data_IF_726717977447
#
_entry.id   IF_726717977447
#
_cell.length_a   1.000
_cell.length_b   1.000
_cell.length_c   1.000
_cell.angle_alpha   90.00
_cell.angle_beta   90.00
_cell.angle_gamma   90.00
#
_symmetry.space_group_name_H-M   'P 1'
#
loop_
_entity.id
_entity.type
_entity.pdbx_description
1 polymer ?
#
# COMPACT_ATOMS: atom_id res chain seq x y z
N UNK A 1 -3.14 13.02 -9.52
CA UNK A 1 -2.19 13.86 -8.19
C UNK A 1 -3.59 13.23 -6.92
N UNK A 2 -3.13 12.81 -6.02
CA UNK A 2 -4.71 12.30 -5.25
C UNK A 2 -4.56 13.81 -4.36
N UNK A 3 -5.87 14.15 -4.64
CA UNK A 3 -5.84 15.60 -3.45
C UNK A 3 -6.05 15.15 -2.35
N UNK A 4 -5.48 15.57 -1.11
CA UNK A 4 -5.11 15.66 0.28
C UNK A 4 -6.46 15.69 0.89
N UNK A 5 -6.65 15.02 1.97
CA UNK A 5 -8.24 15.47 2.38
C UNK A 5 -8.48 16.62 2.65
N UNK A 6 -7.16 17.51 3.38
CA UNK A 6 -7.38 18.76 3.97
C UNK A 6 -7.52 20.00 2.48
N UNK A 7 -7.50 19.70 1.60
CA UNK A 7 -7.27 19.98 0.36
C UNK A 7 -8.83 20.44 -0.26
N UNK A 8 -9.95 19.88 0.04
CA UNK A 8 -11.13 19.13 -0.28
C UNK A 8 -12.23 20.27 0.66
N UNK A 9 -11.66 21.07 1.68
CA UNK A 9 -12.49 21.54 2.28
C UNK A 9 -12.20 23.26 2.02
N UNK A 10 -11.05 23.46 1.39
CA UNK A 10 -10.83 24.62 0.77
C UNK A 10 -11.98 25.59 -0.08
N UNK A 11 -11.95 26.82 -0.30
CA UNK A 11 -12.65 27.96 -1.27
C UNK A 11 -12.54 28.04 -2.54
N UNK A 12 -10.33 26.83 -2.50
CA UNK A 12 -10.05 26.84 -3.96
C UNK A 12 -10.33 25.19 -4.29
N UNK A 13 -10.94 24.59 -3.56
CA UNK A 13 -11.40 23.48 -4.37
C UNK A 13 -12.87 23.31 -4.58
N UNK A 14 -13.80 24.11 -3.36
CA UNK A 14 -15.11 24.58 -3.43
C UNK A 14 -15.48 24.82 -4.69
N UNK A 15 -14.63 26.46 -5.31
CA UNK A 15 -14.75 26.89 -6.64
C UNK A 15 -13.92 26.25 -7.87
N UNK A 16 -13.62 25.14 -7.84
CA UNK A 16 -12.57 24.12 -9.09
C UNK A 16 -14.07 23.20 -9.78
N UNK A 17 -13.52 23.52 -11.08
CA UNK A 17 -14.88 22.80 -12.16
C UNK A 17 -14.73 21.08 -11.92
N UNK A 18 -13.29 20.60 -11.53
CA UNK A 18 -13.40 19.30 -10.71
C UNK A 18 -14.42 18.92 -10.18
N UNK A 19 -14.39 19.61 -9.07
CA UNK A 19 -15.26 19.18 -7.86
C UNK A 19 -16.84 19.44 -8.32
N UNK A 20 -17.34 20.34 -9.23
CA UNK A 20 -18.55 20.00 -9.57
C UNK A 20 -18.62 18.52 -10.53
N UNK A 21 -17.49 18.44 -11.09
CA UNK A 21 -18.01 17.30 -12.37
C UNK A 21 -17.97 16.09 -11.27
N UNK A 22 -17.10 15.63 -10.29
CA UNK A 22 -16.98 14.93 -9.42
C UNK A 22 -18.39 14.94 -8.68
N UNK A 23 -19.06 15.95 -8.65
CA UNK A 23 -20.36 15.82 -8.04
C UNK A 23 -21.62 15.88 -8.78
N UNK A 24 -21.83 16.14 -9.79
CA UNK A 24 -22.56 16.14 -10.89
C UNK A 24 -22.62 15.00 -12.41
N UNK A 25 -21.41 14.54 -12.73
CA UNK A 25 -21.05 13.98 -13.64
C UNK A 25 -20.97 14.68 -14.98
N UNK A 26 -21.20 16.00 -14.87
CA UNK A 26 -21.55 16.50 -16.21
C UNK A 26 -20.49 17.28 -16.87
N UNK A 27 -20.32 17.04 -18.18
CA UNK A 27 -19.36 17.67 -19.00
C UNK A 27 -19.08 19.74 -18.34
N UNK A 28 -18.10 19.99 -18.18
CA UNK A 28 -18.28 21.66 -18.05
C UNK A 28 -16.94 22.11 -18.75
N UNK A 29 -17.85 23.26 -20.21
CA UNK A 29 -17.22 24.13 -20.94
C UNK A 29 -16.85 25.46 -20.30
N UNK A 30 -15.96 26.54 -20.82
CA UNK A 30 -16.02 27.39 -20.36
C UNK A 30 -14.66 28.33 -21.19
N UNK A 31 -15.36 29.60 -21.68
CA UNK A 31 -14.26 30.41 -22.26
C UNK A 31 -13.76 31.36 -21.08
N UNK A 32 -12.46 31.56 -20.95
CA UNK A 32 -11.32 31.63 -19.87
C UNK A 32 -12.02 33.38 -20.13
N UNK A 33 -11.89 33.65 -20.75
CA UNK A 33 -12.12 35.33 -21.05
C UNK A 33 -13.34 35.94 -20.75
N UNK A 34 -14.53 35.31 -20.48
CA UNK A 34 -16.05 35.59 -20.29
C UNK A 34 -15.55 35.96 -18.10
N UNK A 35 -16.67 37.20 -18.37
CA UNK A 35 -16.49 37.69 -16.75
C UNK A 35 -16.81 36.45 -16.05
N UNK A 36 -18.10 36.35 -16.43
CA UNK A 36 -19.36 35.30 -15.75
C UNK A 36 -18.40 33.56 -15.76
N UNK A 37 -17.54 33.46 -16.04
CA UNK A 37 -16.89 32.14 -16.51
C UNK A 37 -15.92 32.20 -15.00
N UNK A 38 -15.10 33.13 -14.83
CA UNK A 38 -13.88 33.90 -14.01
C UNK A 38 -14.62 34.14 -12.54
N UNK A 39 -16.17 34.04 -12.53
CA UNK A 39 -16.82 34.83 -11.81
C UNK A 39 -17.45 33.24 -11.07
N UNK A 40 -17.39 31.96 -11.97
CA UNK A 40 -18.09 31.07 -11.46
C UNK A 40 -16.76 30.34 -11.09
N UNK A 41 -15.45 30.19 -11.80
CA UNK A 41 -13.95 29.19 -11.69
C UNK A 41 -13.15 30.27 -11.86
N UNK A 42 -12.26 30.59 -10.47
CA UNK A 42 -11.08 31.44 -10.50
C UNK A 42 -10.20 30.83 -11.55
N UNK A 43 -9.70 29.41 -11.67
CA UNK A 43 -9.04 28.73 -12.64
C UNK A 43 -9.00 29.82 -13.44
N UNK A 44 -10.26 30.20 -14.46
CA UNK A 44 -10.41 30.78 -15.63
C UNK A 44 -9.34 31.84 -15.79
N UNK A 45 -9.02 32.91 -14.89
CA UNK A 45 -8.50 33.83 -14.23
C UNK A 45 -6.92 33.86 -14.84
N UNK A 46 -6.70 32.50 -14.35
CA UNK A 46 -5.34 32.04 -14.73
C UNK A 46 -4.71 31.56 -16.13
N UNK A 47 -5.71 30.69 -16.54
CA UNK A 47 -6.29 30.26 -18.28
C UNK A 47 -6.46 31.46 -19.11
N UNK A 48 -7.22 32.23 -18.84
CA UNK A 48 -7.65 33.75 -19.23
C UNK A 48 -5.55 34.46 -19.76
N UNK A 49 -4.88 34.66 -18.61
CA UNK A 49 -3.63 35.46 -18.60
C UNK A 49 -2.78 34.60 -19.20
N UNK A 50 -2.88 33.08 -19.40
CA UNK A 50 -2.27 32.33 -20.40
C UNK A 50 -2.30 32.48 -21.85
N UNK A 51 -3.53 32.85 -22.28
CA UNK A 51 -3.74 33.31 -23.14
C UNK A 51 -4.91 32.25 -24.00
N UNK A 52 -5.34 31.32 -22.91
CA UNK A 52 -6.38 30.39 -23.12
C UNK A 52 -7.87 30.77 -23.88
N UNK A 53 -8.16 30.17 -25.15
CA UNK A 53 -9.67 31.12 -25.05
C UNK A 53 -10.63 30.23 -24.80
N UNK A 54 -10.55 28.71 -24.89
CA UNK A 54 -11.45 27.62 -24.43
C UNK A 54 -11.66 26.55 -23.53
N UNK A 55 -11.95 25.91 -22.49
CA UNK A 55 -11.98 25.20 -21.47
C UNK A 55 -12.94 24.21 -21.12
N UNK A 56 -12.32 22.86 -21.38
CA UNK A 56 -13.24 21.64 -21.20
C UNK A 56 -12.76 20.99 -20.46
N UNK A 57 -13.86 20.30 -19.40
CA UNK A 57 -13.57 19.79 -18.34
C UNK A 57 -14.48 18.14 -18.53
N UNK A 58 -14.23 17.05 -18.47
CA UNK A 58 -15.07 15.76 -19.24
C UNK A 58 -14.55 15.02 -18.12
N UNK A 59 -15.75 14.30 -17.48
CA UNK A 59 -15.56 13.22 -16.71
C UNK A 59 -15.15 11.54 -17.64
N UNK A 60 -14.22 11.07 -17.02
CA UNK A 60 -13.88 9.43 -17.19
C UNK A 60 -15.06 8.54 -16.85
N UNK A 61 -15.88 8.44 -17.09
CA UNK A 61 -16.93 7.75 -16.94
C UNK A 61 -16.84 6.15 -16.77
N UNK A 62 -17.47 5.38 -15.55
CA UNK A 62 -16.64 4.20 -15.74
C UNK A 62 -17.82 3.30 -14.43
N UNK A 63 -17.19 4.09 -13.35
CA UNK A 63 -18.45 3.15 -12.08
C UNK A 63 -17.95 4.65 -10.78
N UNK A 64 -18.48 5.01 -9.87
CA UNK A 64 -18.72 6.01 -9.03
C UNK A 64 -17.44 7.06 -9.09
N UNK A 65 -17.31 7.31 -10.49
CA UNK A 65 -16.31 8.32 -10.15
C UNK A 65 -15.96 9.43 -10.10
N UNK A 66 -14.29 9.61 -9.31
CA UNK A 66 -14.07 10.93 -8.88
C UNK A 66 -12.34 11.61 -10.10
N UNK A 67 -12.92 10.81 -11.26
CA UNK A 67 -11.73 11.41 -12.36
C UNK A 67 -11.88 12.51 -13.55
N UNK A 68 -11.39 13.22 -13.88
CA UNK A 68 -11.52 14.02 -14.35
C UNK A 68 -10.63 14.64 -15.83
N UNK A 69 -10.89 14.50 -16.99
CA UNK A 69 -9.92 15.58 -17.86
C UNK A 69 -9.67 16.64 -18.16
N UNK A 70 -8.99 17.69 -17.94
CA UNK A 70 -9.26 18.99 -18.30
C UNK A 70 -8.60 19.31 -19.83
N UNK A 71 -8.79 19.86 -20.68
CA UNK A 71 -8.18 20.25 -21.75
C UNK A 71 -8.74 21.77 -22.01
N UNK A 72 -7.85 22.58 -22.38
CA UNK A 72 -7.74 24.13 -22.85
C UNK A 72 -7.31 24.41 -24.42
N UNK A 73 -7.21 24.98 -25.20
CA UNK A 73 -6.66 25.95 -26.07
C UNK A 73 -6.43 27.41 -26.69
N UNK A 74 -5.31 27.76 -26.94
CA UNK A 74 -5.31 29.01 -27.33
C UNK A 74 -6.11 29.73 -29.17
N UNK A 75 -6.58 28.62 -29.54
CA UNK A 75 -7.05 28.58 -30.75
C UNK A 75 -8.72 30.17 -30.65
N UNK A 76 -8.06 30.90 -31.52
CA UNK A 76 -9.14 32.00 -31.38
C UNK A 76 -10.47 31.71 -31.63
N UNK A 77 -11.45 30.77 -32.03
CA UNK A 77 -12.46 30.21 -32.42
C UNK A 77 -12.84 29.10 -30.72
N UNK A 78 -11.95 28.81 -30.30
CA UNK A 78 -12.22 27.70 -29.08
C UNK A 78 -11.79 26.20 -29.83
N UNK A 79 -12.63 25.28 -29.38
CA UNK A 79 -12.79 24.08 -30.09
C UNK A 79 -14.04 23.87 -30.67
N UNK A 80 -13.67 23.39 -32.11
CA UNK A 80 -14.64 23.04 -32.53
C UNK A 80 -15.79 21.88 -32.03
N UNK A 81 -17.19 21.74 -31.95
CA UNK A 81 -18.22 20.82 -31.28
C UNK A 81 -17.75 19.44 -31.92
N UNK A 82 -16.89 19.02 -32.95
CA UNK A 82 -16.86 17.89 -34.04
C UNK A 82 -15.83 17.47 -33.08
N UNK A 83 -14.57 18.59 -32.21
CA UNK A 83 -13.44 18.09 -31.97
C UNK A 83 -13.50 17.86 -30.32
N UNK A 84 -14.65 18.21 -30.05
CA UNK A 84 -15.36 18.16 -28.32
C UNK A 84 -15.82 16.79 -28.47
N UNK A 85 -16.11 16.52 -29.37
CA UNK A 85 -17.05 14.60 -29.64
C UNK A 85 -16.19 13.68 -29.83
N UNK A 86 -14.94 14.17 -30.91
CA UNK A 86 -14.35 13.13 -30.62
C UNK A 86 -13.26 12.70 -29.72
N UNK A 87 -13.01 14.41 -29.10
CA UNK A 87 -12.21 13.76 -27.63
C UNK A 87 -12.94 13.19 -26.82
N UNK A 88 -14.04 13.22 -26.69
CA UNK A 88 -14.87 12.74 -25.51
C UNK A 88 -15.11 11.56 -26.43
N UNK A 89 -14.98 10.75 -27.29
CA UNK A 89 -14.90 9.68 -27.59
C UNK A 89 -13.89 8.26 -27.51
N UNK A 90 -12.64 9.26 -27.67
CA UNK A 90 -11.52 8.64 -27.49
C UNK A 90 -11.17 8.91 -25.70
N UNK A 91 -11.50 9.91 -25.07
CA UNK A 91 -11.43 10.04 -23.71
C UNK A 91 -12.37 8.81 -23.03
N UNK A 92 -13.50 8.29 -23.16
CA UNK A 92 -14.31 6.97 -23.25
C UNK A 92 -13.34 6.18 -22.91
N UNK A 93 -13.09 5.48 -24.21
CA UNK A 93 -12.00 4.37 -24.26
C UNK A 93 -10.77 4.46 -23.21
N UNK A 94 -10.38 5.80 -22.99
CA UNK A 94 -8.86 5.88 -22.32
C UNK A 94 -9.25 5.85 -21.00
N UNK A 95 -10.57 6.32 -20.34
CA UNK A 95 -11.23 5.72 -19.60
C UNK A 95 -11.37 4.52 -18.40
N UNK A 96 -11.83 3.77 -19.73
CA UNK A 96 -11.54 2.16 -19.40
C UNK A 96 -10.13 1.49 -19.30
N UNK A 97 -9.38 2.22 -20.20
CA UNK A 97 -8.01 1.65 -19.01
C UNK A 97 -7.11 2.23 -17.90
N UNK A 98 -7.48 3.77 -17.54
CA UNK A 98 -7.34 4.41 -16.37
C UNK A 98 -7.88 3.20 -15.56
N UNK A 99 -9.02 3.07 -15.70
CA UNK A 99 -10.48 2.55 -14.61
C UNK A 99 -9.61 1.13 -14.09
N UNK A 100 -9.13 0.29 -15.49
CA UNK A 100 -8.19 -1.33 -15.32
C UNK A 100 -7.41 -1.10 -14.11
N UNK A 101 -6.29 -0.01 -14.98
CA UNK A 101 -5.20 0.67 -14.23
C UNK A 101 -5.14 0.55 -12.60
N UNK A 102 -6.43 1.28 -12.45
CA UNK A 102 -6.56 1.97 -11.12
C UNK A 102 -6.92 0.91 -10.07
N UNK A 103 -7.92 -0.26 -10.95
CA UNK A 103 -8.65 -1.66 -9.97
C UNK A 103 -7.41 -2.43 -9.68
N UNK A 104 -6.40 -2.79 -10.51
CA UNK A 104 -5.08 -3.27 -10.72
C UNK A 104 -4.35 -2.80 -9.74
N UNK A 105 -4.39 -1.43 -9.34
CA UNK A 105 -3.18 -1.31 -8.41
C UNK A 105 -3.84 -0.94 -6.99
N UNK A 106 -5.55 -1.57 -7.15
CA UNK A 106 -5.84 -1.42 -5.71
C UNK A 106 -6.06 -2.50 -5.08
N UNK A 107 -6.02 -3.69 -6.05
CA UNK A 107 -6.03 -4.77 -5.87
C UNK A 107 -4.64 -5.26 -5.59
N UNK A 108 -3.12 -4.89 -6.38
CA UNK A 108 -1.94 -4.99 -5.55
C UNK A 108 -1.78 -4.62 -4.62
N UNK A 109 -1.82 -3.00 -3.83
CA UNK A 109 -2.04 -2.78 -3.05
C UNK A 109 -2.84 -3.59 -1.78
N UNK A 110 -3.97 -3.86 -2.09
CA UNK A 110 -4.41 -3.99 -0.75
C UNK A 110 -4.07 -5.62 -0.63
N UNK A 111 -3.75 -6.66 -1.73
CA UNK A 111 -3.34 -8.37 -0.88
C UNK A 111 -1.57 -7.86 -1.36
N UNK A 112 -0.95 -6.58 -1.44
CA UNK A 112 0.49 -6.55 -1.02
C UNK A 112 0.66 -6.34 0.88
N UNK A 113 -0.35 -5.70 0.97
CA UNK A 113 -0.70 -5.02 2.44
C UNK A 113 -0.62 -6.47 3.22
N UNK A 114 -2.55 -7.36 2.90
CA UNK A 114 -2.55 -8.68 3.58
C UNK A 114 -1.39 -9.74 3.45
N UNK A 115 -1.12 -10.27 2.57
CA UNK A 115 -0.24 -11.30 2.11
C UNK A 115 1.16 -11.22 1.60
N UNK A 116 1.92 -9.55 1.59
CA UNK A 116 3.11 -9.36 1.28
C UNK A 116 2.90 -9.03 -0.83
N UNK A 117 4.39 -8.69 -1.16
CA UNK A 117 4.11 -8.31 -2.12
C UNK A 117 4.66 -9.54 -3.06
N UNK A 118 5.29 -10.32 -3.06
CA UNK A 118 5.70 -11.60 -3.66
C UNK A 118 4.68 -12.46 -3.14
N UNK A 119 3.81 -12.54 -2.76
CA UNK A 119 2.54 -13.66 -2.30
C UNK A 119 1.69 -13.24 -3.52
N UNK A 120 1.31 -11.35 -2.89
CA UNK A 120 0.46 -10.63 -3.87
C UNK A 120 0.54 -10.77 -5.52
N UNK A 121 1.72 -11.04 -5.63
CA UNK A 121 1.51 -10.84 -7.49
C UNK A 121 1.63 -11.88 -7.70
N UNK A 122 1.84 -13.55 -7.49
CA UNK A 122 1.34 -14.02 -7.73
C UNK A 122 -0.05 -14.77 -7.63
N UNK A 123 -0.68 -14.51 -6.33
CA UNK A 123 -2.51 -14.61 -6.58
C UNK A 123 -2.97 -13.56 -7.84
N UNK A 124 -1.97 -12.80 -8.14
CA UNK A 124 -2.52 -11.84 -9.42
C UNK A 124 -2.85 -12.49 -10.78
N UNK A 125 -1.54 -13.06 -10.88
CA UNK A 125 -0.79 -14.32 -11.64
C UNK A 125 -1.96 -14.93 -12.02
N UNK A 126 -2.91 -15.77 -11.26
CA UNK A 126 -3.77 -16.57 -10.64
C UNK A 126 -3.28 -17.89 -10.41
N UNK A 127 -2.42 -17.79 -9.80
CA UNK A 127 -1.72 -19.25 -8.80
C UNK A 127 -2.90 -19.34 -7.46
N UNK A 128 -3.74 -19.18 -7.78
CA UNK A 128 -4.85 -19.67 -6.78
C UNK A 128 -5.20 -21.28 -6.70
N UNK A 129 -4.60 -21.89 -6.83
CA UNK A 129 -4.85 -23.86 -7.28
C UNK A 129 -4.27 -23.96 -5.64
N UNK A 130 -5.63 -24.55 -5.00
CA UNK A 130 -4.73 -25.11 -3.37
C UNK A 130 -3.64 -26.08 -4.07
N UNK A 131 -2.41 -25.98 -2.74
CA UNK A 131 -1.61 -27.51 -3.22
C UNK A 131 -0.28 -27.26 -3.93
N UNK A 132 -0.39 -25.88 -4.86
CA UNK A 132 0.13 -24.79 -6.27
C UNK A 132 0.99 -24.24 -5.21
N UNK A 133 2.54 -24.51 -5.81
CA UNK A 133 3.47 -23.48 -4.59
C UNK A 133 5.02 -24.25 -4.56
N UNK A 134 6.15 -23.27 -4.72
CA UNK A 134 6.97 -23.52 -4.72
C UNK A 134 7.82 -23.52 -3.33
N UNK A 135 9.11 -24.34 -2.96
CA UNK A 135 9.82 -25.06 -2.11
C UNK A 135 11.13 -23.66 -2.40
N UNK A 136 11.00 -22.88 -1.42
CA UNK A 136 12.53 -21.66 -1.72
C UNK A 136 13.16 -22.07 -0.53
N UNK A 137 14.52 -22.01 -0.87
CA UNK A 137 15.47 -22.02 0.34
C UNK A 137 15.39 -20.49 0.61
N UNK A 138 15.53 -20.32 2.49
CA UNK A 138 15.39 -18.62 2.68
C UNK A 138 16.08 -18.72 4.31
N UNK A 139 16.80 -17.43 4.52
CA UNK A 139 16.43 -17.47 6.52
C UNK A 139 14.93 -16.70 6.63
N UNK A 140 14.53 -17.62 7.49
CA UNK A 140 13.49 -17.46 7.86
C UNK A 140 13.64 -16.53 9.32
N UNK A 141 13.00 -15.32 8.99
CA UNK A 141 12.63 -14.92 10.43
C UNK A 141 11.71 -14.34 11.19
N UNK A 142 11.11 -14.90 12.69
CA UNK A 142 10.56 -15.03 13.41
C UNK A 142 10.46 -14.06 14.63
N UNK A 143 9.79 -13.35 14.80
CA UNK A 143 9.84 -12.22 15.73
C UNK A 143 8.18 -11.97 16.79
N UNK A 144 8.63 -11.54 17.85
CA UNK A 144 7.67 -11.22 18.63
C UNK A 144 7.74 -10.52 19.75
N UNK A 145 6.53 -10.03 20.19
CA UNK A 145 6.73 -8.14 21.41
C UNK A 145 6.48 -9.47 22.41
N UNK A 146 7.86 -8.85 23.63
CA UNK A 146 8.11 -9.28 24.73
C UNK A 146 6.96 -8.87 25.61
N UNK A 147 6.60 -9.24 26.58
CA UNK A 147 5.53 -8.92 27.63
C UNK A 147 4.51 -7.97 26.78
N UNK A 148 3.95 -8.53 26.01
CA UNK A 148 2.39 -8.63 24.97
C UNK A 148 1.15 -8.41 26.23
N UNK A 149 1.09 -9.53 26.78
CA UNK A 149 0.01 -10.15 27.20
C UNK A 149 -0.37 -9.02 28.47
N UNK A 150 1.21 -8.73 29.44
CA UNK A 150 1.18 -7.86 30.30
C UNK A 150 0.64 -6.50 29.99
N UNK A 151 0.94 -6.05 29.17
CA UNK A 151 0.76 -4.70 28.26
C UNK A 151 -0.41 -4.46 28.05
N UNK A 152 -1.12 -5.72 27.40
CA UNK A 152 -2.38 -5.74 27.07
C UNK A 152 -3.59 -5.97 28.19
N UNK A 153 -3.12 -6.44 29.15
CA UNK A 153 -4.16 -6.49 30.45
C UNK A 153 -3.91 -5.03 31.13
N UNK A 154 -3.18 -4.00 31.11
CA UNK A 154 -3.41 -2.12 31.58
C UNK A 154 -3.44 -1.30 30.96
N UNK A 155 -3.31 -1.46 29.63
CA UNK A 155 -3.18 -0.50 28.53
C UNK A 155 -4.92 -0.61 28.03
N UNK A 156 -5.13 0.48 27.91
CA UNK A 156 -6.20 0.65 26.75
C UNK A 156 -6.24 0.31 25.51
N UNK A 157 -7.57 -0.37 24.66
CA UNK A 157 -6.74 -0.82 23.41
C UNK A 157 -6.29 0.11 22.55
N UNK A 158 -6.84 1.33 22.50
CA UNK A 158 -6.26 1.90 21.46
C UNK A 158 -5.11 2.48 21.52
N UNK A 159 -4.36 2.71 23.01
CA UNK A 159 -2.73 2.36 23.54
C UNK A 159 -2.36 1.53 22.98
N UNK A 160 -2.38 0.19 23.38
CA UNK A 160 -1.84 -0.97 22.17
C UNK A 160 -1.56 -1.20 20.85
N UNK A 161 -2.66 -0.59 20.32
CA UNK A 161 -2.51 -0.63 18.80
C UNK A 161 -1.21 0.32 18.52
N UNK A 162 -1.39 1.77 19.18
CA UNK A 162 -0.63 2.90 18.59
C UNK A 162 1.08 2.16 19.02
N UNK A 163 1.29 1.00 20.05
CA UNK A 163 2.62 0.39 19.97
C UNK A 163 2.84 -0.91 19.63
N UNK A 164 1.89 -1.26 19.15
CA UNK A 164 1.92 -2.68 18.02
C UNK A 164 2.50 -2.46 16.86
N UNK A 165 1.59 -0.95 16.13
CA UNK A 165 1.94 -0.16 15.08
C UNK A 165 3.10 -0.22 15.27
N UNK A 166 4.05 0.85 16.18
CA UNK A 166 5.69 1.07 16.09
C UNK A 166 6.23 -0.14 16.33
N UNK A 167 5.78 -1.15 16.61
CA UNK A 167 6.68 -2.48 16.83
C UNK A 167 6.66 -2.82 15.27
N UNK A 168 5.57 -3.22 15.01
CA UNK A 168 5.39 -3.36 13.42
C UNK A 168 6.10 -2.80 12.20
N UNK A 169 6.19 -1.28 12.09
CA UNK A 169 7.08 -0.22 11.57
C UNK A 169 8.46 -0.42 12.00
N UNK A 170 8.88 -0.41 13.03
CA UNK A 170 10.21 -0.79 13.77
C UNK A 170 11.17 -2.31 12.65
N UNK A 171 10.29 -3.37 13.09
CA UNK A 171 10.55 -4.69 12.22
C UNK A 171 10.65 -4.82 10.85
N UNK A 172 8.84 -4.23 10.59
CA UNK A 172 8.92 -4.79 8.75
C UNK A 172 9.88 -3.87 7.66
N UNK A 173 10.11 -2.69 8.72
CA UNK A 173 10.72 -1.49 7.78
C UNK A 173 12.25 -2.04 7.54
N UNK A 174 12.83 -2.67 8.56
CA UNK A 174 14.28 -2.76 8.65
C UNK A 174 14.24 -4.29 7.85
N UNK A 175 13.32 -5.25 7.67
CA UNK A 175 13.09 -6.77 6.59
C UNK A 175 13.34 -5.79 5.55
N UNK A 176 12.70 -5.13 5.27
CA UNK A 176 12.29 -4.70 3.87
C UNK A 176 13.61 -4.14 3.44
N UNK A 177 13.88 -3.16 4.12
CA UNK A 177 15.33 -2.10 3.61
C UNK A 177 16.52 -2.90 3.09
N UNK A 178 16.70 -4.60 4.42
CA UNK A 178 17.67 -5.46 3.68
C UNK A 178 17.20 -6.48 2.83
N UNK A 179 16.05 -6.31 1.98
CA UNK A 179 15.56 -7.55 0.99
C UNK A 179 15.36 -8.29 1.47
N UNK A 180 14.32 -8.55 2.47
CA UNK A 180 13.59 -9.88 2.73
C UNK A 180 12.02 -8.97 2.64
N UNK A 181 11.22 -10.22 2.79
CA UNK A 181 9.76 -10.02 2.70
C UNK A 181 9.25 -10.63 3.71
N UNK A 182 8.24 -9.21 4.34
CA UNK A 182 7.07 -9.77 5.53
C UNK A 182 6.17 -10.97 4.98
N UNK A 183 5.88 -11.69 5.80
CA UNK A 183 4.98 -12.47 4.96
C UNK A 183 3.39 -12.15 5.56
N UNK A 184 3.73 -12.48 7.15
CA UNK A 184 2.51 -12.47 7.74
C UNK A 184 2.68 -11.64 8.97
N UNK A 185 1.52 -10.83 9.95
CA UNK A 185 1.42 -10.98 11.17
C UNK A 185 0.50 -11.95 11.85
N UNK A 186 1.11 -12.54 13.36
CA UNK A 186 0.95 -13.36 13.89
C UNK A 186 0.44 -12.66 15.15
N UNK A 187 -0.82 -12.30 15.65
CA UNK A 187 -0.77 -12.07 17.33
C UNK A 187 -0.42 -10.31 17.31
N UNK A 188 0.71 -10.82 17.67
CA UNK A 188 2.13 -9.38 18.42
C UNK A 188 3.36 -10.19 18.03
N UNK A 189 3.51 -10.89 16.97
CA UNK A 189 4.69 -11.86 16.45
C UNK A 189 4.74 -11.46 14.41
N UNK A 190 6.09 -11.42 14.08
CA UNK A 190 5.91 -11.34 12.58
C UNK A 190 6.36 -12.33 12.37
N UNK A 191 6.33 -13.08 11.00
CA UNK A 191 6.94 -13.75 10.06
C UNK A 191 7.40 -12.83 9.14
N UNK A 192 8.48 -13.33 8.91
CA UNK A 192 9.47 -12.73 7.11
C UNK A 192 10.20 -14.07 6.71
N UNK A 193 10.80 -13.76 5.53
CA UNK A 193 11.96 -14.22 4.64
C UNK A 193 13.22 -13.15 4.36
N UNK A 194 14.35 -13.78 4.19
CA UNK A 194 15.44 -13.92 3.29
C UNK A 194 15.66 -14.87 2.29
N UNK A 195 14.60 -14.65 1.44
CA UNK A 195 15.21 -15.46 0.17
C UNK A 195 16.57 -15.98 -0.61
N UNK A 196 16.98 -17.18 -0.50
CA UNK A 196 18.41 -17.30 -0.85
C UNK A 196 18.40 -17.37 -2.55
N UNK A 197 18.55 -15.83 -3.24
CA UNK A 197 18.96 -16.26 -4.90
C UNK A 197 20.18 -16.35 -5.04
N UNK A 198 21.40 -15.70 -4.28
CA UNK A 198 22.91 -15.65 -4.64
C UNK A 198 23.64 -16.60 -3.59
N UNK A 199 22.75 -16.21 -2.76
CA UNK A 199 23.98 -17.71 -1.60
C UNK A 199 23.10 -17.29 -0.24
N UNK A 200 23.48 -18.44 1.03
CA UNK A 200 22.67 -18.23 1.51
C UNK A 200 23.60 -17.45 2.67
N UNK A 201 25.00 -17.39 2.87
CA UNK A 201 25.39 -16.72 3.38
C UNK A 201 25.39 -15.31 2.88
N UNK A 202 24.58 -14.71 2.21
CA UNK A 202 24.38 -13.48 1.96
C UNK A 202 22.78 -12.91 2.21
N UNK A 203 22.13 -13.93 2.34
CA UNK A 203 20.71 -13.86 2.94
C UNK A 203 21.07 -13.98 4.09
N UNK A 204 21.69 -14.39 5.30
CA UNK A 204 21.87 -14.47 6.25
C UNK A 204 22.91 -13.34 7.20
N UNK A 205 23.83 -12.68 6.04
CA UNK A 205 24.03 -11.48 6.51
C UNK A 205 23.13 -10.20 6.23
N UNK A 206 21.93 -10.28 5.28
CA UNK A 206 21.07 -9.40 4.98
C UNK A 206 19.88 -9.72 6.82
N UNK A 207 19.35 -11.17 6.51
CA UNK A 207 18.89 -11.08 8.18
C UNK A 207 19.07 -10.76 9.15
N UNK A 208 20.80 -11.09 9.77
CA UNK A 208 21.22 -10.66 10.85
C UNK A 208 21.34 -9.04 10.82
N UNK A 209 21.71 -8.42 9.78
CA UNK A 209 21.80 -6.70 9.62
C UNK A 209 20.48 -5.97 9.72
N UNK A 210 19.22 -6.46 9.34
CA UNK A 210 17.72 -6.41 9.42
C UNK A 210 17.86 -6.70 10.91
N UNK A 211 17.85 -7.82 11.66
CA UNK A 211 17.89 -8.07 13.06
C UNK A 211 18.58 -6.52 13.78
N UNK A 212 19.65 -6.08 13.75
CA UNK A 212 20.48 -5.08 14.34
C UNK A 212 19.77 -3.81 13.73
N UNK A 213 19.26 -3.74 12.68
CA UNK A 213 18.33 -2.15 12.21
C UNK A 213 17.21 -1.90 13.33
N UNK A 214 16.20 -2.76 13.19
CA UNK A 214 15.24 -3.77 13.91
C UNK A 214 14.89 -3.45 15.37
N UNK A 215 16.36 -3.36 15.67
CA UNK A 215 16.28 -3.45 17.62
C UNK A 215 16.91 -1.57 17.70
N UNK A 216 17.55 -1.55 16.74
CA UNK A 216 17.93 0.46 17.07
C UNK A 216 16.42 1.13 17.16
N UNK A 217 16.05 0.81 15.98
CA UNK A 217 14.64 1.64 15.10
C UNK A 217 13.64 1.35 16.63
N UNK A 218 13.35 -0.01 17.08
CA UNK A 218 12.36 0.34 18.27
C UNK A 218 13.20 0.88 19.43
N UNK A 219 14.37 0.81 19.65
CA UNK A 219 14.79 1.59 20.87
C UNK A 219 14.54 3.42 19.95
N UNK A 220 14.77 3.61 19.17
CA UNK A 220 14.15 4.61 19.01
C UNK A 220 12.91 5.16 18.88
N UNK A 221 11.72 4.22 18.77
CA UNK A 221 10.21 4.66 18.62
C UNK A 221 10.20 4.66 20.28
N UNK A 222 10.56 3.90 21.33
CA UNK A 222 10.40 3.71 22.20
C UNK A 222 11.49 5.17 23.31
N UNK A 223 11.77 6.04 22.63
CA UNK A 223 11.95 7.72 23.14
C UNK A 223 11.24 8.27 22.63
N UNK A 224 10.56 8.27 21.99
CA UNK A 224 9.26 9.00 21.12
C UNK A 224 7.93 8.71 21.69
N UNK A 225 7.16 7.49 21.53
CA UNK A 225 6.02 6.73 21.45
C UNK A 225 5.68 7.10 22.92
N UNK A 226 4.36 7.71 23.39
CA UNK A 226 3.91 8.41 24.52
C UNK A 226 2.44 7.58 24.42
N UNK A 227 1.92 6.78 25.43
CA UNK A 227 0.56 5.89 25.67
C UNK A 227 -0.28 6.06 26.75
N UNK A 228 -1.23 5.87 27.31
CA UNK A 228 -1.48 6.15 28.58
C UNK A 228 -1.38 7.89 29.14
N UNK A 229 -2.07 8.14 30.43
CA UNK A 229 -1.77 9.46 31.16
C UNK A 229 -0.33 9.22 31.61
N UNK A 230 0.89 10.06 31.44
CA UNK A 230 1.28 10.61 31.75
C UNK A 230 2.43 10.68 33.37
N UNK A 231 1.48 9.81 34.14
CA UNK A 231 1.75 9.42 35.54
C UNK A 231 2.74 8.16 35.40
N UNK A 232 2.28 7.29 34.28
CA UNK A 232 2.80 5.73 34.45
C UNK A 232 3.78 5.27 33.87
N UNK A 233 5.04 6.05 33.70
CA UNK A 233 6.39 5.69 32.88
C UNK A 233 5.63 5.40 31.35
N UNK A 234 7.00 5.31 30.38
CA UNK A 234 7.10 5.37 29.30
C UNK A 234 7.09 3.64 29.04
N UNK A 235 6.29 2.63 28.70
CA UNK A 235 6.20 1.70 27.93
C UNK A 235 7.31 0.96 26.89
N UNK A 236 8.34 0.08 27.10
CA UNK A 236 9.64 0.06 27.05
C UNK A 236 9.20 -1.30 26.14
N UNK A 237 9.12 -1.22 24.62
CA UNK A 237 9.01 -2.12 23.53
C UNK A 237 10.33 -3.19 23.59
N UNK A 238 10.52 -4.49 23.27
CA UNK A 238 11.24 -4.90 23.71
C UNK A 238 11.05 -6.42 22.91
N UNK A 239 11.70 -6.76 21.66
CA UNK A 239 11.40 -7.65 20.67
C UNK A 239 12.62 -8.67 21.01
N UNK A 240 11.56 -10.08 20.79
CA UNK A 240 12.81 -11.70 20.45
C UNK A 240 12.59 -11.71 18.96
N UNK A 241 13.83 -12.04 18.75
CA UNK A 241 14.41 -11.75 16.80
C UNK A 241 14.90 -13.61 17.26
N UNK A 242 14.23 -14.64 16.24
CA UNK A 242 14.63 -15.76 15.79
C UNK A 242 14.81 -15.99 14.43
N UNK A 243 16.40 -16.09 13.96
CA UNK A 243 16.67 -16.47 12.74
C UNK A 243 17.01 -17.80 12.20
N UNK A 244 16.37 -18.45 11.48
CA UNK A 244 16.47 -19.98 11.04
C UNK A 244 16.84 -20.27 9.07
N UNK A 245 18.01 -20.26 8.90
CA UNK A 245 18.03 -21.18 7.37
C UNK A 245 17.17 -22.48 6.97
N UNK A 246 16.41 -22.46 6.60
CA UNK A 246 15.36 -23.86 6.08
C UNK A 246 14.79 -23.41 4.83
N UNK A 247 14.10 -24.65 4.16
CA UNK A 247 13.17 -24.42 3.33
C UNK A 247 11.91 -24.10 3.07
N UNK A 248 11.54 -23.21 2.93
CA UNK A 248 9.69 -22.97 3.19
C UNK A 248 9.21 -22.86 1.87
N UNK A 249 7.55 -23.65 2.07
CA UNK A 249 6.78 -23.62 0.77
C UNK A 249 5.94 -22.57 0.79
N UNK A 250 6.23 -21.96 -0.64
CA UNK A 250 5.19 -20.65 -1.11
C UNK A 250 4.59 -21.28 -1.65
N UNK A 251 3.43 -21.37 -1.41
CA UNK A 251 1.86 -21.97 -2.15
C UNK A 251 0.52 -21.59 -1.34
N UNK A 252 -0.12 -22.22 -2.04
CA UNK A 252 -1.47 -22.30 -1.49
C UNK A 252 -1.92 -23.43 -0.64
N UNK A 253 -2.23 -22.89 0.62
CA UNK A 253 -2.36 -24.07 1.64
C UNK A 253 -3.47 -23.40 2.61
N UNK A 254 -4.25 -24.31 2.72
CA UNK A 254 -5.87 -23.99 3.58
C UNK A 254 -6.96 -25.15 3.05
N UNK A 255 -7.90 -24.13 3.88
CA UNK A 255 -9.00 -25.21 3.51
C UNK A 255 -10.00 -24.49 1.96
N UNK A 256 -10.59 -24.86 1.07
CA UNK A 256 -11.39 -24.76 0.08
C UNK A 256 -11.75 -23.13 -0.54
N UNK A 257 -12.56 -22.52 0.67
CA UNK A 257 -12.31 -21.26 0.90
C UNK A 257 -11.66 -19.91 1.42
N UNK A 258 -10.49 -20.73 2.09
CA UNK A 258 -9.41 -20.14 3.09
C UNK A 258 -7.96 -20.60 2.43
N UNK A 259 -7.33 -19.73 1.68
CA UNK A 259 -5.66 -20.29 1.29
C UNK A 259 -5.14 -19.19 2.42
N UNK A 260 -3.67 -20.08 2.40
CA UNK A 260 -3.08 -19.59 3.30
C UNK A 260 -1.84 -19.02 2.64
N UNK A 261 -1.13 -18.55 2.18
CA UNK A 261 0.17 -18.44 0.92
C UNK A 261 1.65 -18.77 1.23
N UNK A 262 1.95 -18.66 2.60
CA UNK A 262 2.96 -19.62 3.41
C UNK A 262 2.94 -20.13 4.56
N UNK A 263 3.73 -21.38 4.60
CA UNK A 263 3.99 -22.18 5.17
C UNK A 263 5.57 -22.61 5.78
N UNK A 264 6.15 -22.51 6.77
CA UNK A 264 7.62 -22.71 6.81
C UNK A 264 7.27 -24.46 6.74
N UNK A 265 7.70 -25.02 5.86
CA UNK A 265 7.62 -26.86 6.19
C UNK A 265 9.39 -26.94 6.88
N UNK A 266 9.36 -27.55 8.49
CA UNK A 266 10.55 -28.37 9.08
C UNK A 266 10.10 -29.91 8.18
N UNK A 267 11.21 -30.15 7.33
CA UNK A 267 11.51 -31.30 7.35
C UNK A 267 12.05 -31.75 8.71
N UNK A 268 11.03 -33.13 9.22
CA UNK A 268 11.46 -33.79 10.46
C UNK A 268 13.00 -34.10 10.02
N UNK A 269 13.85 -33.99 11.42
CA UNK A 269 15.14 -34.32 11.10
C UNK A 269 14.72 -35.94 11.14
N UNK A 270 15.59 -36.62 10.24
CA UNK A 270 15.54 -37.99 10.00
C UNK A 270 16.72 -38.45 11.12
N UNK A 271 15.76 -39.32 11.97
CA UNK A 271 15.67 -40.07 13.54
C UNK A 271 16.79 -41.08 12.71
N UNK A 272 18.40 -40.70 12.68
CA UNK A 272 19.42 -42.24 12.15
C UNK A 272 19.10 -43.17 13.82
N UNK A 273 18.25 -44.10 13.57
CA UNK A 273 18.41 -44.77 13.99
C UNK A 273 19.62 -45.45 13.97
N UNK A 274 20.39 -45.38 14.92
CA UNK A 274 21.64 -46.75 14.80
C UNK A 274 20.76 -47.83 15.21
N UNK A 275 21.76 -49.07 14.82
CA UNK A 275 21.57 -50.58 14.72
C UNK A 275 22.22 -50.89 16.06
N UNK A 276 21.55 -50.71 17.24
CA UNK A 276 22.13 -51.90 18.37
C UNK A 276 22.35 -53.01 18.04
N UNK A 277 23.99 -53.02 18.27
CA UNK A 277 24.87 -54.57 18.34
C UNK A 277 24.42 -54.84 19.66
#
# INVERSE_FOLDING_TARGET
>A
MRVADAAIDSDAYKLNPLQRIVETGETIRRAPNEPSAQAEFPIMIELASAGMTDYVAIPLSGLDTRNVITIATKAAGGFAEAEIDSLTRLFKLFALHVQRHSELKISENALGAYLGYGAAAKVLEGAIKRGAGDSIRAVIWISDLRNFTKMSDVLAPADMLVLLNAYFEAMASAVAAHGGETLKFIGDGMLAVFPVTVGVAEASRAAVSAAKEAIVSLEASNRTIRVGSDAGGRPVLRAGIVLHEGEVFFGNVGAPDRLDFTQPLTRPAALKRSPRR
#
